data_IF_682573427832
#
_entry.id   IF_682573427832
#
_cell.length_a   1.000
_cell.length_b   1.000
_cell.length_c   1.000
_cell.angle_alpha   90.00
_cell.angle_beta   90.00
_cell.angle_gamma   90.00
#
_symmetry.space_group_name_H-M   'P 1'
#
loop_
_entity.id
_entity.type
_entity.pdbx_description
1 polymer ?
#
# COMPACT_ATOMS: atom_id res chain seq x y z
N UNK A 1 -23.64 -17.12 -49.35
CA UNK A 1 -22.89 -15.75 -49.05
C UNK A 1 -23.38 -15.09 -48.25
N UNK A 2 -24.83 -14.64 -48.85
CA UNK A 2 -25.88 -13.83 -48.61
C UNK A 2 -26.54 -14.11 -47.25
N UNK A 3 -26.56 -15.49 -46.47
CA UNK A 3 -27.38 -15.83 -45.11
C UNK A 3 -26.03 -15.25 -44.59
N UNK A 4 -24.29 -15.71 -44.23
CA UNK A 4 -23.68 -15.18 -43.28
C UNK A 4 -23.84 -13.52 -43.33
N UNK A 5 -24.06 -13.00 -44.72
CA UNK A 5 -23.87 -11.19 -44.30
C UNK A 5 -24.86 -11.06 -43.57
N UNK A 6 -26.12 -11.73 -44.08
CA UNK A 6 -27.32 -11.25 -42.90
C UNK A 6 -27.65 -11.48 -41.53
N UNK A 7 -26.80 -12.56 -41.41
CA UNK A 7 -26.46 -13.56 -39.93
C UNK A 7 -25.46 -12.05 -39.23
N UNK A 8 -24.24 -11.75 -39.69
CA UNK A 8 -23.41 -10.67 -39.62
C UNK A 8 -23.89 -9.14 -39.39
N UNK A 9 -25.14 -9.14 -40.22
CA UNK A 9 -25.57 -7.62 -39.92
C UNK A 9 -26.66 -7.38 -38.72
N UNK A 10 -27.41 -9.02 -38.87
CA UNK A 10 -28.13 -8.97 -37.36
C UNK A 10 -27.54 -8.89 -36.43
N UNK A 11 -26.19 -9.88 -35.86
CA UNK A 11 -25.24 -9.47 -35.23
C UNK A 11 -25.03 -8.33 -34.78
N UNK A 12 -25.01 -7.23 -35.38
CA UNK A 12 -23.87 -6.03 -35.66
C UNK A 12 -24.97 -5.37 -35.03
N UNK A 13 -26.43 -5.29 -35.61
CA UNK A 13 -27.48 -4.56 -35.39
C UNK A 13 -27.88 -4.70 -33.77
N UNK A 14 -27.81 -5.72 -33.29
CA UNK A 14 -28.51 -6.31 -31.61
C UNK A 14 -27.04 -6.10 -30.80
N UNK A 15 -25.59 -6.00 -31.23
CA UNK A 15 -24.49 -5.26 -30.56
C UNK A 15 -24.47 -4.04 -30.52
N UNK A 16 -24.94 -3.26 -31.30
CA UNK A 16 -25.21 -2.08 -31.48
C UNK A 16 -26.25 -1.57 -30.67
N UNK A 17 -27.59 -2.04 -30.79
CA UNK A 17 -28.83 -1.92 -30.20
C UNK A 17 -28.63 -2.03 -28.35
N UNK A 18 -27.56 -3.18 -27.93
CA UNK A 18 -26.88 -3.48 -26.80
C UNK A 18 -26.14 -2.41 -26.40
N UNK A 19 -25.13 -2.09 -27.10
CA UNK A 19 -24.49 -0.87 -26.79
C UNK A 19 -25.19 0.31 -26.46
N UNK A 20 -26.38 0.56 -26.90
CA UNK A 20 -27.12 1.93 -26.86
C UNK A 20 -28.04 1.85 -26.01
N UNK A 21 -28.31 0.83 -25.31
CA UNK A 21 -29.54 0.36 -24.61
C UNK A 21 -28.66 0.85 -23.63
N UNK A 22 -27.04 -0.10 -22.88
CA UNK A 22 -26.30 0.32 -21.81
C UNK A 22 -25.68 1.78 -22.35
N UNK A 23 -25.48 2.45 -22.68
CA UNK A 23 -24.99 4.12 -22.83
C UNK A 23 -26.78 4.88 -22.44
N UNK A 24 -27.33 4.43 -22.70
CA UNK A 24 -28.41 5.06 -22.02
C UNK A 24 -29.11 4.89 -20.50
N UNK A 25 -29.27 3.33 -19.81
CA UNK A 25 -29.15 2.96 -18.87
C UNK A 25 -28.04 3.79 -17.94
N UNK A 26 -26.78 3.80 -18.30
CA UNK A 26 -25.85 4.74 -17.42
C UNK A 26 -26.02 6.30 -17.18
N UNK A 27 -26.95 6.62 -18.09
CA UNK A 27 -27.93 8.16 -17.82
C UNK A 27 -28.68 8.13 -16.72
N UNK A 28 -29.55 6.59 -16.92
CA UNK A 28 -30.54 6.54 -16.16
C UNK A 28 -30.18 6.32 -14.68
N UNK A 29 -29.45 5.34 -14.71
CA UNK A 29 -28.66 4.77 -12.87
C UNK A 29 -27.74 6.01 -12.42
N UNK A 30 -27.82 7.51 -13.13
CA UNK A 30 -27.43 8.37 -11.98
C UNK A 30 -28.79 9.02 -11.29
N UNK A 31 -29.97 8.73 -11.52
CA UNK A 31 -31.04 9.40 -10.61
C UNK A 31 -31.28 7.41 -9.87
N UNK A 32 -31.09 7.67 -8.34
CA UNK A 32 -31.17 6.55 -7.78
C UNK A 32 -32.76 6.09 -7.44
N UNK A 33 -33.53 6.45 -7.80
CA UNK A 33 -35.04 5.90 -7.50
C UNK A 33 -35.60 5.15 -9.10
N UNK A 34 -34.89 6.31 -10.30
CA UNK A 34 -36.17 5.42 -11.73
C UNK A 34 -35.09 4.36 -11.73
N UNK A 35 -33.65 4.43 -12.06
CA UNK A 35 -32.74 4.15 -12.51
C UNK A 35 -33.49 2.27 -11.55
N UNK A 36 -33.29 2.00 -10.44
CA UNK A 36 -33.63 0.78 -9.44
C UNK A 36 -35.16 0.41 -10.08
N UNK A 37 -35.95 1.07 -10.38
CA UNK A 37 -37.62 0.63 -11.14
C UNK A 37 -37.16 0.42 -12.11
N UNK A 38 -36.57 1.02 -13.49
CA UNK A 38 -36.19 0.11 -14.45
C UNK A 38 -35.50 -0.68 -14.43
N UNK A 39 -34.44 -1.25 -13.79
CA UNK A 39 -33.57 -2.61 -13.13
C UNK A 39 -34.62 -3.13 -13.05
N UNK A 40 -35.56 -3.31 -11.68
CA UNK A 40 -36.64 -4.28 -11.40
C UNK A 40 -37.37 -4.57 -12.35
N UNK A 41 -38.00 -3.79 -13.30
CA UNK A 41 -39.01 -4.04 -14.07
C UNK A 41 -38.34 -4.78 -15.53
N UNK A 42 -37.16 -4.66 -15.87
CA UNK A 42 -36.35 -5.30 -16.58
C UNK A 42 -36.05 -6.77 -16.17
N UNK A 43 -35.58 -6.59 -14.89
CA UNK A 43 -35.23 -8.29 -14.05
C UNK A 43 -36.88 -9.11 -14.40
N UNK A 44 -37.79 -8.66 -13.98
CA UNK A 44 -39.15 -9.19 -13.76
C UNK A 44 -39.90 -9.02 -15.01
N UNK A 45 -39.34 -8.69 -15.89
CA UNK A 45 -40.25 -9.08 -17.61
C UNK A 45 -39.49 -10.16 -18.00
N UNK A 46 -37.85 -10.19 -17.62
CA UNK A 46 -36.70 -11.26 -18.51
C UNK A 46 -37.76 -12.23 -17.42
N UNK A 47 -37.87 -13.07 -16.33
CA UNK A 47 -37.82 -13.79 -15.49
C UNK A 47 -39.42 -14.10 -15.56
N UNK A 48 -40.20 -13.32 -16.26
CA UNK A 48 -41.67 -13.62 -16.77
C UNK A 48 -41.64 -14.53 -18.53
N UNK A 49 -40.59 -13.41 -18.78
CA UNK A 49 -40.33 -14.02 -20.16
C UNK A 49 -39.63 -15.72 -20.65
N UNK A 50 -38.61 -15.76 -19.06
CA UNK A 50 -38.52 -17.19 -19.00
C UNK A 50 -39.06 -18.63 -18.60
N UNK A 51 -40.54 -17.71 -18.22
CA UNK A 51 -41.80 -18.83 -17.63
C UNK A 51 -42.58 -18.94 -18.38
N UNK A 52 -43.00 -18.52 -19.65
CA UNK A 52 -43.96 -18.23 -20.59
C UNK A 52 -43.20 -19.04 -21.95
N UNK A 53 -42.31 -18.88 -22.20
CA UNK A 53 -41.35 -19.90 -23.10
C UNK A 53 -41.45 -21.37 -23.07
N UNK A 54 -41.75 -22.06 -24.04
CA UNK A 54 -41.91 -23.64 -23.95
C UNK A 54 -40.22 -24.09 -24.68
N UNK A 55 -39.67 -24.60 -23.98
CA UNK A 55 -38.12 -24.48 -24.24
C UNK A 55 -38.43 -25.83 -25.66
N UNK A 56 -37.32 -25.12 -26.75
CA UNK A 56 -37.14 -26.21 -27.73
C UNK A 56 -36.91 -27.51 -27.37
N UNK A 57 -37.38 -28.64 -27.71
CA UNK A 57 -37.21 -30.31 -27.83
C UNK A 57 -35.72 -30.63 -27.95
N UNK A 58 -34.85 -30.40 -26.98
CA UNK A 58 -33.28 -31.30 -26.87
C UNK A 58 -32.40 -30.36 -26.20
N UNK A 59 -32.87 -29.19 -25.38
CA UNK A 59 -31.61 -28.27 -25.13
C UNK A 59 -31.87 -28.63 -23.21
N UNK A 60 -30.96 -29.28 -22.95
CA UNK A 60 -30.60 -28.95 -21.28
C UNK A 60 -30.46 -27.77 -20.76
N UNK A 61 -31.11 -27.29 -19.82
CA UNK A 61 -29.91 -25.98 -19.35
C UNK A 61 -30.08 -24.53 -19.26
N UNK A 62 -31.47 -24.20 -19.33
CA UNK A 62 -32.18 -22.76 -19.22
C UNK A 62 -32.48 -22.44 -17.80
N UNK A 63 -33.42 -22.92 -17.43
CA UNK A 63 -34.31 -22.91 -15.92
C UNK A 63 -33.27 -23.26 -15.31
N UNK A 64 -32.54 -24.31 -14.69
CA UNK A 64 -31.47 -24.73 -14.08
C UNK A 64 -30.57 -23.48 -13.81
N UNK A 65 -29.87 -22.94 -15.09
CA UNK A 65 -29.07 -21.94 -15.32
C UNK A 65 -29.17 -20.69 -14.50
N UNK A 66 -30.66 -20.41 -14.79
CA UNK A 66 -31.97 -19.11 -14.49
C UNK A 66 -31.65 -19.39 -12.61
N UNK A 67 -32.50 -20.27 -12.14
CA UNK A 67 -32.23 -20.56 -10.61
C UNK A 67 -30.89 -20.19 -9.87
N UNK A 68 -29.62 -21.15 -10.33
CA UNK A 68 -28.48 -21.29 -9.76
C UNK A 68 -27.91 -19.67 -10.10
N UNK A 69 -28.36 -19.00 -11.25
CA UNK A 69 -27.68 -17.60 -11.52
C UNK A 69 -28.29 -16.21 -10.45
N UNK A 70 -29.97 -16.68 -10.38
CA UNK A 70 -30.68 -16.12 -9.47
C UNK A 70 -30.28 -16.41 -7.68
N UNK A 71 -29.82 -17.43 -7.45
CA UNK A 71 -29.61 -17.61 -6.06
C UNK A 71 -27.93 -17.61 -5.81
N UNK A 72 -26.75 -17.53 -6.74
CA UNK A 72 -25.82 -16.85 -6.87
C UNK A 72 -25.53 -15.39 -6.98
N UNK A 73 -26.48 -14.58 -7.48
CA UNK A 73 -26.84 -13.32 -7.58
C UNK A 73 -27.36 -12.66 -6.08
N UNK A 74 -28.08 -13.36 -5.76
CA UNK A 74 -28.59 -12.99 -4.48
C UNK A 74 -27.65 -13.16 -3.32
N UNK A 75 -27.44 -14.39 -3.22
CA UNK A 75 -26.10 -14.65 -2.15
C UNK A 75 -24.90 -14.07 -2.25
N UNK A 76 -24.53 -13.54 -3.53
CA UNK A 76 -23.80 -12.04 -3.87
C UNK A 76 -23.65 -10.74 -3.51
N UNK A 77 -25.48 -10.66 -3.60
CA UNK A 77 -25.48 -8.91 -2.90
C UNK A 77 -25.68 -8.92 -1.51
N UNK A 78 -26.32 -10.00 -0.67
CA UNK A 78 -26.17 -10.33 0.32
C UNK A 78 -25.10 -10.42 1.30
N UNK A 79 -23.78 -10.89 0.44
CA UNK A 79 -22.49 -10.85 0.71
C UNK A 79 -21.61 -9.45 0.51
N UNK A 80 -22.29 -8.69 -0.44
CA UNK A 80 -21.70 -7.63 -0.75
C UNK A 80 -22.67 -6.44 0.17
N UNK A 81 -23.48 -6.68 0.49
CA UNK A 81 -24.50 -5.88 1.86
C UNK A 81 -23.77 -6.26 2.96
N UNK A 82 -23.22 -7.41 3.49
CA UNK A 82 -22.70 -7.69 4.90
C UNK A 82 -21.60 -7.28 4.83
N UNK A 83 -20.46 -7.13 3.63
CA UNK A 83 -19.26 -6.43 3.74
C UNK A 83 -19.31 -5.16 3.82
N UNK A 84 -20.29 -4.27 3.30
CA UNK A 84 -20.60 -3.17 3.12
C UNK A 84 -21.04 -2.21 4.79
N UNK A 85 -21.96 -3.91 5.54
CA UNK A 85 -22.77 -3.01 6.82
C UNK A 85 -21.13 -3.47 7.97
N UNK A 86 -19.99 -4.97 7.40
CA UNK A 86 -19.27 -5.13 8.42
C UNK A 86 -18.22 -3.79 8.51
N UNK A 87 -17.93 -3.47 7.47
CA UNK A 87 -16.98 -2.21 6.71
C UNK A 87 -17.20 -0.64 8.31
N UNK A 88 -18.51 -0.87 7.74
CA UNK A 88 -19.41 0.80 7.92
C UNK A 88 -19.02 0.92 10.07
N UNK A 89 -19.15 -0.43 10.18
CA UNK A 89 -18.77 -0.89 11.45
C UNK A 89 -17.54 -0.70 12.08
N UNK A 90 -16.72 -1.62 11.00
CA UNK A 90 -15.24 -1.21 11.42
C UNK A 90 -14.58 0.13 11.54
N UNK A 91 -15.24 1.36 10.52
CA UNK A 91 -14.94 2.63 10.52
C UNK A 91 -15.42 3.20 11.47
N UNK A 92 -16.47 3.01 12.12
CA UNK A 92 -17.28 3.83 13.06
C UNK A 92 -16.55 3.01 14.59
N UNK A 93 -16.48 2.26 14.45
CA UNK A 93 -15.99 1.16 16.06
C UNK A 93 -14.47 1.49 16.56
N UNK A 94 -14.24 2.42 16.54
CA UNK A 94 -12.60 2.92 17.46
C UNK A 94 -12.61 2.64 18.46
N UNK A 95 -11.76 1.56 19.37
CA UNK A 95 -11.51 1.45 20.61
C UNK A 95 -10.75 2.49 21.08
N UNK A 96 -9.84 3.43 20.45
CA UNK A 96 -9.08 4.07 20.56
C UNK A 96 -9.82 5.90 20.82
N UNK A 97 -10.76 5.86 20.17
CA UNK A 97 -11.06 6.98 19.86
C UNK A 97 -11.69 8.22 21.17
N UNK A 98 -12.13 7.58 22.74
CA UNK A 98 -12.24 8.03 23.80
C UNK A 98 -11.38 8.08 24.36
N UNK A 99 -9.52 7.35 24.15
CA UNK A 99 -8.19 7.80 24.86
C UNK A 99 -8.11 9.23 24.57
N UNK A 100 -7.82 9.71 26.03
CA UNK A 100 -6.69 11.29 25.45
C UNK A 100 -5.75 11.20 24.73
N UNK A 101 -5.52 12.20 24.02
CA UNK A 101 -4.50 11.93 23.22
C UNK A 101 -3.08 12.12 23.59
N UNK A 102 -2.61 12.84 24.71
CA UNK A 102 -2.04 13.06 25.60
C UNK A 102 -1.44 11.04 26.28
N UNK A 103 -2.39 10.41 26.19
CA UNK A 103 -1.74 9.33 26.81
C UNK A 103 -2.19 7.78 25.71
N UNK A 104 -2.64 8.09 24.17
CA UNK A 104 -2.09 6.85 23.37
C UNK A 104 -0.75 6.91 23.21
N UNK A 105 0.30 7.62 22.83
CA UNK A 105 1.13 7.44 22.68
C UNK A 105 2.48 7.93 23.50
N UNK A 106 2.24 8.29 25.22
CA UNK A 106 2.82 8.67 26.02
C UNK A 106 4.25 7.86 25.86
N UNK A 107 4.60 6.92 25.76
CA UNK A 107 5.55 5.80 25.87
C UNK A 107 6.84 6.15 24.38
N UNK A 108 6.22 6.58 23.18
CA UNK A 108 7.10 7.73 22.41
C UNK A 108 6.87 8.83 22.59
N UNK A 109 6.79 9.55 23.49
CA UNK A 109 7.08 11.16 23.83
C UNK A 109 8.41 11.55 23.72
N UNK A 110 8.58 12.61 23.26
CA UNK A 110 9.74 13.35 22.55
C UNK A 110 10.34 12.39 21.76
N UNK A 111 10.34 11.58 21.05
CA UNK A 111 10.90 10.72 20.00
C UNK A 111 10.52 10.79 18.63
N UNK A 112 11.40 11.14 17.79
CA UNK A 112 11.07 11.46 16.26
C UNK A 112 10.59 9.81 16.19
N UNK A 113 9.45 9.84 14.98
CA UNK A 113 8.84 8.08 14.96
C UNK A 113 8.10 8.25 13.35
N UNK A 114 9.27 6.99 12.48
CA UNK A 114 9.22 7.55 11.17
C UNK A 114 8.74 6.02 10.71
N UNK A 115 7.14 6.29 9.68
CA UNK A 115 6.95 4.84 9.05
C UNK A 115 7.14 5.12 7.86
N UNK A 116 7.61 4.18 7.23
CA UNK A 116 8.29 4.56 6.02
C UNK A 116 8.39 3.04 5.32
N UNK A 117 7.48 3.09 4.49
CA UNK A 117 7.27 2.40 3.24
C UNK A 117 7.76 1.79 2.33
N UNK A 118 8.88 0.97 2.22
CA UNK A 118 9.49 0.22 1.03
C UNK A 118 8.32 -0.38 0.07
N UNK A 119 8.42 0.42 -1.01
CA UNK A 119 7.38 0.23 -2.49
C UNK A 119 7.40 -1.07 -3.14
N UNK A 120 6.60 -1.72 -3.10
CA UNK A 120 6.74 -3.86 -3.10
C UNK A 120 7.45 -4.61 -2.53
N UNK A 121 7.97 -3.89 -1.34
CA UNK A 121 8.91 -4.98 -0.53
C UNK A 121 7.96 -6.37 0.01
N UNK A 122 7.27 -7.07 -0.68
CA UNK A 122 6.67 -8.05 0.24
C UNK A 122 7.84 -9.75 -0.07
N UNK A 123 7.38 -10.64 0.79
CA UNK A 123 7.94 -11.83 1.36
C UNK A 123 8.59 -12.57 0.16
N UNK A 124 8.40 -12.29 -0.76
CA UNK A 124 9.31 -12.46 -2.33
C UNK A 124 10.36 -12.24 -2.16
N UNK A 125 10.86 -10.45 -1.74
CA UNK A 125 12.09 -10.06 -1.55
C UNK A 125 13.28 -10.71 -0.71
N UNK A 126 12.44 -11.93 0.29
CA UNK A 126 13.15 -12.59 1.20
C UNK A 126 13.30 -14.15 1.31
N UNK A 127 12.29 -14.67 0.21
CA UNK A 127 12.42 -16.07 0.30
C UNK A 127 12.32 -16.49 -1.26
N UNK A 128 12.07 -15.42 -2.20
CA UNK A 128 12.57 -15.71 -3.72
C UNK A 128 13.88 -16.00 -3.98
N UNK A 129 14.30 -17.42 -4.81
CA UNK A 129 15.20 -17.81 -4.35
C UNK A 129 15.86 -16.99 -5.22
N UNK A 130 16.03 -16.38 -6.43
CA UNK A 130 16.04 -15.58 -7.69
C UNK A 130 16.74 -14.04 -7.25
N UNK A 131 16.20 -14.02 -5.59
CA UNK A 131 15.69 -12.68 -5.21
C UNK A 131 16.59 -12.20 -4.13
N UNK A 132 15.98 -13.11 -3.05
CA UNK A 132 16.78 -13.31 -1.60
C UNK A 132 18.18 -13.26 -1.36
N UNK A 133 19.04 -14.08 -2.09
CA UNK A 133 19.99 -13.91 -1.65
C UNK A 133 20.79 -12.45 -1.56
N UNK A 134 20.55 -11.75 -2.79
CA UNK A 134 20.90 -10.21 -2.73
C UNK A 134 20.39 -9.20 -1.61
N UNK A 135 18.66 -9.63 -1.48
CA UNK A 135 18.48 -8.94 -0.44
C UNK A 135 18.95 -9.24 0.99
N UNK A 136 18.85 -10.40 1.62
CA UNK A 136 19.18 -10.59 2.45
C UNK A 136 20.88 -10.60 2.96
N UNK A 137 21.51 -10.21 2.00
CA UNK A 137 23.12 -10.10 2.06
C UNK A 137 23.24 -8.76 2.63
N UNK A 138 22.27 -7.47 2.01
CA UNK A 138 21.87 -6.66 2.96
C UNK A 138 21.99 -6.27 4.02
N UNK A 139 20.31 -6.54 4.26
CA UNK A 139 19.96 -6.57 5.44
C UNK A 139 21.00 -7.06 6.58
N UNK A 140 21.44 -8.37 6.14
CA UNK A 140 22.48 -9.15 7.38
C UNK A 140 23.66 -7.80 7.54
N UNK A 141 24.34 -7.06 6.70
CA UNK A 141 25.52 -6.18 6.73
C UNK A 141 24.79 -4.85 7.34
N UNK A 142 23.36 -4.15 6.86
CA UNK A 142 22.68 -3.46 7.43
C UNK A 142 22.62 -3.62 8.78
N UNK A 143 22.20 -4.61 9.20
CA UNK A 143 21.90 -4.95 10.66
C UNK A 143 22.72 -5.05 11.58
N UNK A 144 24.38 -5.68 11.14
CA UNK A 144 25.44 -5.64 11.66
C UNK A 144 25.91 -4.38 12.29
N UNK A 145 25.78 -3.20 10.79
CA UNK A 145 26.82 -2.05 10.96
C UNK A 145 25.42 -0.88 11.82
N UNK A 146 24.58 -1.52 12.60
CA UNK A 146 23.04 -0.30 12.68
C UNK A 146 23.48 -0.82 13.95
N UNK A 147 23.68 -2.46 14.68
CA UNK A 147 23.87 -2.62 15.85
C UNK A 147 25.71 -2.57 16.47
N UNK A 148 26.22 -1.98 15.65
CA UNK A 148 27.88 -1.32 15.62
C UNK A 148 27.76 -0.06 15.93
N UNK A 149 26.59 0.59 15.64
CA UNK A 149 25.61 2.07 16.14
C UNK A 149 24.83 1.80 17.10
N UNK A 150 24.53 0.93 17.63
CA UNK A 150 23.88 0.97 18.86
C UNK A 150 22.38 0.62 18.32
N UNK A 151 21.92 0.96 17.16
CA UNK A 151 20.27 0.35 17.09
C UNK A 151 20.17 -1.38 17.24
N UNK A 152 18.98 -1.60 17.99
CA UNK A 152 18.77 -2.73 17.91
C UNK A 152 17.22 -2.71 17.10
N UNK A 153 16.91 -3.95 16.24
CA UNK A 153 16.29 -3.84 15.53
C UNK A 153 14.96 -5.27 15.84
N UNK A 154 13.70 -5.53 15.49
CA UNK A 154 12.95 -6.98 15.54
C UNK A 154 11.98 -6.60 14.81
N UNK A 155 11.96 -7.57 14.19
CA UNK A 155 11.04 -7.92 12.64
C UNK A 155 10.10 -9.18 12.34
N UNK A 156 9.10 -9.13 12.09
CA UNK A 156 7.92 -9.89 11.57
C UNK A 156 7.14 -9.80 10.41
N UNK A 157 5.70 -10.69 9.92
CA UNK A 157 4.91 -10.43 9.08
C UNK A 157 3.97 -9.69 9.38
N UNK A 158 3.59 -8.81 8.08
CA UNK A 158 1.65 -8.26 7.99
C UNK A 158 1.62 -9.10 6.83
N UNK A 159 0.08 -9.40 6.70
CA UNK A 159 -0.56 -9.29 5.37
C UNK A 159 -1.19 -8.31 5.03
N UNK A 160 -1.07 -7.83 3.72
CA UNK A 160 -1.06 -7.02 3.51
C UNK A 160 -2.71 -7.20 2.52
N UNK A 161 -3.31 -6.05 2.46
CA UNK A 161 -5.29 -5.91 1.83
C UNK A 161 -4.57 -5.72 0.31
N UNK A 162 -3.47 -5.46 -0.29
CA UNK A 162 -3.36 -5.28 -1.90
C UNK A 162 -2.20 -6.22 -2.51
N UNK A 163 -1.90 -6.13 -3.26
CA UNK A 163 -1.09 -6.80 -4.09
C UNK A 163 -0.87 -6.31 -5.49
N UNK A 164 0.92 -5.91 -6.06
CA UNK A 164 1.27 -5.72 -7.35
C UNK A 164 0.75 -4.48 -7.61
N UNK A 165 0.44 -3.66 -6.88
CA UNK A 165 -0.38 -2.23 -6.88
C UNK A 165 -0.88 -1.47 -5.96
N UNK A 166 -1.63 -0.26 -5.89
CA UNK A 166 -2.19 0.24 -5.14
C UNK A 166 -2.13 0.50 -3.72
N UNK A 167 -0.90 1.04 -3.37
CA UNK A 167 -0.15 0.63 -2.08
C UNK A 167 -0.40 2.20 -1.07
N UNK A 168 -1.60 2.96 -1.41
CA UNK A 168 -2.42 3.60 -0.35
C UNK A 168 -3.59 2.68 0.43
N UNK A 169 -4.19 1.47 -0.38
CA UNK A 169 -4.93 0.42 0.17
C UNK A 169 -4.07 0.20 1.39
N UNK A 170 -2.62 -0.44 1.79
CA UNK A 170 -2.11 -0.69 2.63
C UNK A 170 -1.71 0.47 3.66
N UNK A 171 -1.54 1.48 3.20
CA UNK A 171 -0.85 2.76 3.86
C UNK A 171 -2.71 3.38 5.23
N UNK A 172 -3.41 3.39 4.18
CA UNK A 172 -4.92 3.33 4.47
C UNK A 172 -5.21 2.54 5.72
N UNK A 173 -5.13 1.42 5.92
CA UNK A 173 -4.79 0.01 6.34
C UNK A 173 -4.21 0.37 7.99
N UNK A 174 -3.06 0.25 7.43
CA UNK A 174 -1.96 0.34 8.47
C UNK A 174 -2.36 2.10 9.36
N UNK A 175 -2.38 3.08 8.57
CA UNK A 175 -2.99 3.97 9.26
C UNK A 175 -4.18 4.29 10.61
N UNK A 176 -5.22 3.39 9.83
CA UNK A 176 -6.70 3.41 10.70
C UNK A 176 -6.81 2.52 11.40
N UNK A 177 -6.18 1.14 10.88
CA UNK A 177 -6.55 0.08 11.25
C UNK A 177 -7.78 -0.73 11.47
N UNK A 178 -8.35 -0.38 9.81
CA UNK A 178 -9.24 -0.65 9.31
C UNK A 178 -8.81 -1.12 8.17
N UNK A 179 -9.17 -2.97 7.67
CA UNK A 179 -9.27 -3.49 7.25
C UNK A 179 -9.83 -3.06 5.52
N UNK A 180 -8.83 -2.67 4.27
CA UNK A 180 -9.38 -1.67 3.58
C UNK A 180 -8.95 -2.21 1.78
N UNK A 181 -9.29 -3.07 2.00
CA UNK A 181 -8.85 -3.74 0.40
C UNK A 181 -9.22 -3.38 -0.79
N UNK A 182 -10.07 -2.57 -1.04
CA UNK A 182 -10.29 -2.10 -2.49
C UNK A 182 -10.64 -0.40 -2.67
N UNK A 183 -10.94 0.19 -3.58
CA UNK A 183 -10.84 1.44 -3.72
C UNK A 183 -12.37 1.95 -2.95
N UNK A 184 -13.52 1.35 -3.14
CA UNK A 184 -14.68 2.16 -2.39
C UNK A 184 -14.69 1.70 -1.34
N UNK A 185 -13.56 0.68 -0.75
CA UNK A 185 -13.47 0.74 1.29
C UNK A 185 -12.99 1.99 0.95
N UNK A 186 -11.60 2.41 0.66
CA UNK A 186 -10.83 3.78 0.97
C UNK A 186 -11.80 4.99 0.77
N UNK A 187 -12.52 4.78 -0.59
CA UNK A 187 -13.29 5.92 0.12
C UNK A 187 -13.62 6.25 0.61
N UNK A 188 -14.30 5.12 1.13
CA UNK A 188 -15.53 5.27 2.23
C UNK A 188 -14.68 5.44 3.31
N UNK A 189 -13.26 4.99 3.82
CA UNK A 189 -12.61 5.17 4.86
C UNK A 189 -12.15 6.74 5.19
N UNK A 190 -11.59 7.30 3.90
CA UNK A 190 -10.97 8.62 3.59
C UNK A 190 -12.72 10.12 3.74
N UNK A 191 -13.41 9.86 3.62
CA UNK A 191 -14.66 10.56 3.72
C UNK A 191 -15.69 10.01 5.55
N UNK A 192 -14.53 9.11 5.88
CA UNK A 192 -14.70 9.25 7.70
C UNK A 192 -14.55 10.30 8.66
N UNK A 193 -14.38 9.64 10.00
CA UNK A 193 -13.75 10.79 10.71
C UNK A 193 -12.78 10.02 11.89
N UNK A 194 -12.51 8.34 11.36
CA UNK A 194 -11.98 7.70 11.86
C UNK A 194 -10.14 8.16 11.89
N UNK A 195 -9.90 7.28 13.50
CA UNK A 195 -8.62 7.86 13.98
C UNK A 195 -7.62 7.51 13.12
N UNK A 196 -6.85 7.98 12.38
CA UNK A 196 -5.63 7.79 11.68
C UNK A 196 -4.34 7.38 12.55
N UNK A 197 -2.94 7.12 12.66
CA UNK A 197 -2.01 7.38 13.27
C UNK A 197 -1.62 8.64 13.27
N UNK A 198 -1.11 9.32 12.43
CA UNK A 198 -1.02 10.98 12.13
C UNK A 198 -1.80 11.23 12.36
N UNK A 199 -3.04 11.26 12.68
CA UNK A 199 -4.11 12.35 13.77
C UNK A 199 -3.60 12.04 14.89
N UNK A 200 -3.37 10.72 15.49
CA UNK A 200 -2.85 10.37 17.05
C UNK A 200 -1.93 11.25 17.27
N UNK A 201 -0.54 11.23 16.34
CA UNK A 201 0.71 11.80 16.80
C UNK A 201 0.18 13.20 17.26
N UNK A 202 -0.19 14.12 15.79
CA UNK A 202 -0.68 15.25 15.84
C UNK A 202 -1.69 16.21 17.08
N UNK A 203 -2.40 15.02 17.24
CA UNK A 203 -3.26 15.71 18.63
C UNK A 203 -2.78 15.40 19.60
N UNK A 204 -1.59 14.78 19.99
CA UNK A 204 -0.47 14.18 21.06
C UNK A 204 0.40 15.42 20.98
N UNK A 205 0.51 16.48 20.10
CA UNK A 205 1.86 17.47 20.40
C UNK A 205 3.03 16.82 18.99
N UNK A 206 2.99 15.91 18.29
CA UNK A 206 3.86 16.04 17.21
C UNK A 206 3.72 16.68 16.10
N UNK A 207 4.67 16.75 15.33
CA UNK A 207 4.75 18.09 14.29
C UNK A 207 4.34 16.72 12.87
N UNK A 208 3.20 16.39 12.14
CA UNK A 208 2.94 15.46 11.47
C UNK A 208 3.70 15.24 10.06
N UNK A 209 4.22 14.91 9.20
CA UNK A 209 4.76 14.99 7.99
C UNK A 209 4.32 13.98 7.02
N UNK A 210 3.91 13.86 5.91
CA UNK A 210 4.13 12.61 4.57
C UNK A 210 5.15 13.48 3.91
N UNK A 211 5.25 12.68 3.50
CA UNK A 211 6.93 12.09 2.49
C UNK A 211 6.37 11.44 1.01
N UNK A 212 6.20 11.86 0.02
CA UNK A 212 5.50 10.84 -0.80
C UNK A 212 6.26 11.63 -2.79
N UNK A 213 7.26 11.01 -2.84
CA UNK A 213 8.04 11.72 -3.82
C UNK A 213 7.51 11.28 -5.24
N UNK A 214 6.39 10.58 -5.21
CA UNK A 214 5.71 10.35 -6.59
C UNK A 214 4.51 11.09 -7.00
N UNK A 215 3.56 11.62 -6.11
CA UNK A 215 3.29 12.71 -5.82
C UNK A 215 3.49 14.07 -6.75
N UNK A 216 2.86 14.08 -7.54
CA UNK A 216 2.91 15.36 -7.96
C UNK A 216 1.70 16.60 -9.13
N UNK A 217 0.58 15.80 -7.61
CA UNK A 217 -0.58 16.96 -7.89
C UNK A 217 -0.61 17.23 -6.24
N UNK A 218 -1.72 18.22 -6.15
CA UNK A 218 -2.40 18.25 -4.82
C UNK A 218 -3.14 17.10 -4.26
N UNK A 219 -2.62 16.73 -3.09
CA UNK A 219 -3.05 15.57 -2.06
C UNK A 219 -4.41 15.68 -0.80
N UNK A 220 -5.37 16.72 -1.24
CA UNK A 220 -6.34 16.59 -0.11
C UNK A 220 -6.45 16.10 0.90
N UNK A 221 -6.79 14.57 0.85
CA UNK A 221 -7.18 13.69 1.97
C UNK A 221 -5.66 13.81 2.78
N UNK A 222 -4.65 13.73 2.09
CA UNK A 222 -3.66 14.05 3.26
C UNK A 222 -3.63 14.96 4.07
N UNK A 223 -4.48 15.94 4.15
CA UNK A 223 -4.53 17.44 4.94
C UNK A 223 -6.07 16.75 5.52
N UNK A 224 -6.85 16.72 4.86
CA UNK A 224 -8.17 16.58 5.52
C UNK A 224 -8.41 15.16 6.07
N UNK A 225 -8.12 14.41 6.07
CA UNK A 225 -8.34 13.08 6.52
C UNK A 225 -7.05 12.57 7.19
N UNK A 226 -5.96 12.43 6.86
CA UNK A 226 -4.69 12.19 7.43
C UNK A 226 -3.99 13.22 8.44
N UNK A 227 -4.08 14.55 8.23
CA UNK A 227 -4.13 15.69 9.24
C UNK A 227 -2.78 15.63 9.30
N UNK A 228 -1.86 15.52 8.19
CA UNK A 228 -0.77 15.84 7.85
C UNK A 228 -0.11 17.26 8.01
N UNK A 229 0.90 17.53 9.21
CA UNK A 229 1.07 19.72 8.82
C UNK A 229 1.58 19.75 7.68
N UNK A 230 2.19 18.59 6.98
CA UNK A 230 3.34 19.27 6.04
C UNK A 230 3.00 17.86 4.40
N UNK A 231 2.63 18.35 3.58
CA UNK A 231 3.15 17.20 2.56
C UNK A 231 4.19 17.34 1.41
N UNK A 232 4.90 16.77 1.63
CA UNK A 232 6.37 17.11 0.73
C UNK A 232 6.27 15.59 -0.59
N UNK A 233 6.57 16.43 -1.50
CA UNK A 233 6.37 15.83 -2.77
C UNK A 233 7.31 16.32 -3.74
N UNK A 234 7.04 15.70 -5.02
CA UNK A 234 8.06 15.69 -5.97
C UNK A 234 7.81 17.49 -6.61
N UNK A 235 7.32 18.18 -6.22
CA UNK A 235 7.10 19.74 -6.64
C UNK A 235 7.92 20.78 -5.47
N UNK A 236 8.05 20.41 -4.39
CA UNK A 236 8.47 21.36 -3.23
C UNK A 236 9.80 20.64 -2.60
N UNK A 237 10.17 19.86 -2.33
CA UNK A 237 11.74 19.28 -2.46
C UNK A 237 12.73 19.30 -2.98
N UNK A 238 12.99 20.14 -4.34
CA UNK A 238 13.59 20.98 -4.82
C UNK A 238 14.93 19.69 -5.42
N UNK A 239 14.26 18.57 -5.78
CA UNK A 239 15.16 17.63 -6.24
C UNK A 239 15.56 17.84 -8.38
N UNK A 240 16.81 17.82 -8.42
CA UNK A 240 17.42 18.30 -9.83
C UNK A 240 17.80 17.44 -10.58
N UNK A 241 17.93 16.45 -9.87
CA UNK A 241 18.65 15.23 -10.91
C UNK A 241 17.31 14.10 -11.60
N UNK A 242 18.07 12.98 -12.06
CA UNK A 242 17.28 12.50 -13.60
C UNK A 242 15.83 11.95 -12.86
N UNK A 243 15.10 11.32 -13.36
CA UNK A 243 14.36 10.02 -12.90
C UNK A 243 14.82 8.71 -13.38
N UNK A 244 14.17 8.10 -12.49
CA UNK A 244 14.70 6.26 -12.39
C UNK A 244 13.37 5.82 -12.78
N UNK A 245 12.73 5.62 -14.23
CA UNK A 245 11.73 5.02 -14.19
C UNK A 245 10.30 5.78 -13.63
N UNK A 246 9.74 5.04 -12.84
CA UNK A 246 8.52 5.30 -12.03
C UNK A 246 8.89 6.36 -10.54
N UNK A 247 10.36 6.06 -10.21
CA UNK A 247 10.78 6.63 -9.08
C UNK A 247 11.32 8.15 -9.80
N UNK A 248 10.40 9.69 -10.02
CA UNK A 248 11.41 10.43 -10.22
C UNK A 248 12.08 11.05 -9.08
N UNK A 249 11.95 10.88 -8.10
CA UNK A 249 13.09 11.20 -6.92
C UNK A 249 13.56 9.76 -6.07
N UNK A 250 14.70 9.53 -5.84
CA UNK A 250 15.19 8.47 -5.71
C UNK A 250 15.36 8.61 -3.80
N UNK A 251 15.51 7.45 -3.26
CA UNK A 251 14.57 7.40 -2.16
C UNK A 251 15.67 7.29 -1.02
N UNK A 252 17.08 7.26 -1.35
CA UNK A 252 18.30 8.11 -0.85
C UNK A 252 18.33 9.74 -0.79
N UNK A 253 17.64 10.46 -1.89
CA UNK A 253 17.68 12.07 -2.04
C UNK A 253 16.60 11.90 -1.08
N UNK A 254 15.08 11.84 -1.27
CA UNK A 254 14.02 11.35 -0.42
C UNK A 254 14.26 11.86 1.18
N UNK A 255 15.25 10.76 1.61
CA UNK A 255 15.35 10.19 3.01
C UNK A 255 16.64 11.42 3.60
N UNK A 256 17.44 11.62 2.53
CA UNK A 256 18.12 13.03 2.85
C UNK A 256 17.51 14.49 3.12
N UNK A 257 16.63 14.40 2.19
CA UNK A 257 15.57 15.70 2.49
C UNK A 257 15.34 15.85 3.18
N UNK A 258 14.18 14.73 3.62
CA UNK A 258 13.64 14.76 4.70
C UNK A 258 14.52 15.04 6.62
N UNK A 259 15.62 14.47 6.89
CA UNK A 259 16.84 14.15 7.77
C UNK A 259 17.20 15.95 7.17
N UNK A 260 16.84 16.40 6.51
CA UNK A 260 18.08 17.90 6.53
C UNK A 260 17.11 19.40 6.80
N UNK A 261 15.54 18.68 6.18
CA UNK A 261 14.36 19.42 6.59
C UNK A 261 13.72 19.23 7.89
N UNK A 262 13.25 18.02 8.44
CA UNK A 262 12.81 17.94 9.23
C UNK A 262 13.12 17.32 10.37
N UNK A 263 14.32 16.77 10.66
CA UNK A 263 15.11 15.86 11.78
C UNK A 263 16.19 16.53 11.99
N UNK A 264 16.97 17.94 11.26
CA UNK A 264 18.00 18.72 11.66
C UNK A 264 17.97 20.09 12.42
N UNK A 265 18.74 19.89 13.49
CA UNK A 265 18.74 21.28 14.72
C UNK A 265 17.51 20.92 15.57
N UNK A 266 17.48 22.12 15.86
CA UNK A 266 16.19 21.99 17.43
C UNK A 266 14.64 22.04 16.45
N UNK A 267 13.72 20.97 17.04
CA UNK A 267 12.85 20.77 16.10
C UNK A 267 11.17 20.28 17.48
N UNK A 268 10.49 20.14 17.25
CA UNK A 268 9.44 19.49 17.90
C UNK A 268 9.30 17.79 17.36
N UNK A 269 9.11 17.12 18.63
CA UNK A 269 9.07 15.61 17.52
C UNK A 269 8.03 15.08 16.50
N UNK A 270 8.39 15.11 15.79
CA UNK A 270 7.94 14.40 14.17
C UNK A 270 7.85 13.34 14.38
N UNK A 271 6.34 12.84 13.51
CA UNK A 271 5.69 11.92 12.87
C UNK A 271 5.67 11.54 11.49
N UNK A 272 6.34 10.90 11.13
CA UNK A 272 6.60 11.14 9.64
C UNK A 272 5.93 9.67 8.71
N UNK A 273 5.19 10.02 7.91
CA UNK A 273 4.75 8.29 6.94
C UNK A 273 5.48 8.83 5.69
N UNK A 274 6.44 8.06 5.43
CA UNK A 274 7.99 8.08 4.08
C UNK A 274 7.29 6.95 2.95
N UNK A 275 6.80 7.24 1.79
CA UNK A 275 6.77 6.36 0.99
C UNK A 275 7.83 5.98 -0.15
N UNK A 276 8.78 4.81 0.02
CA UNK A 276 9.86 5.10 -0.56
C UNK A 276 9.52 4.22 -1.93
N UNK A 277 10.09 4.77 -3.25
CA UNK A 277 9.25 4.15 -4.60
C UNK A 277 10.10 3.51 -5.45
N UNK A 278 11.41 3.85 -5.09
CA UNK A 278 12.71 3.60 -6.29
C UNK A 278 12.33 1.49 -6.62
N UNK A 279 11.77 1.15 -5.89
CA UNK A 279 11.38 -0.56 -5.59
C UNK A 279 9.98 -0.88 -7.01
N UNK A 280 9.34 0.49 -7.30
CA UNK A 280 7.91 0.66 -8.16
C UNK A 280 8.61 -0.23 -9.70
N UNK A 281 7.88 -1.20 -9.83
CA UNK A 281 7.77 -1.11 -11.49
C UNK A 281 8.20 -0.16 -12.40
N UNK A 282 8.84 -0.26 -13.44
CA UNK A 282 9.24 -1.15 -13.82
C UNK A 282 10.98 -2.03 -13.97
N UNK A 283 11.56 -1.52 -12.77
CA UNK A 283 12.39 -1.99 -12.17
C UNK A 283 13.48 -1.61 -12.78
N UNK A 284 13.32 -0.27 -13.77
CA UNK A 284 14.63 0.28 -14.81
C UNK A 284 14.47 1.50 -15.34
N UNK A 285 15.73 2.15 -15.43
CA UNK A 285 16.53 2.51 -14.67
C UNK A 285 16.40 2.14 -13.58
N UNK A 286 18.08 1.80 -12.55
CA UNK A 286 17.79 1.46 -11.27
C UNK A 286 18.75 2.88 -10.78
N UNK A 287 18.70 3.52 -9.40
CA UNK A 287 19.42 4.27 -8.70
C UNK A 287 20.64 3.60 -8.04
N UNK A 288 21.71 3.97 -7.68
CA UNK A 288 22.93 3.30 -6.99
C UNK A 288 23.05 4.16 -6.28
N UNK A 289 23.40 4.05 -4.57
CA UNK A 289 23.73 4.39 -3.52
C UNK A 289 25.20 5.74 -3.83
N UNK A 290 25.08 7.04 -3.59
CA UNK A 290 26.24 7.74 -3.94
C UNK A 290 26.55 8.39 -2.38
N UNK A 291 27.70 8.95 -1.90
CA UNK A 291 28.39 9.54 -0.53
C UNK A 291 26.97 10.68 -0.10
N UNK A 292 26.85 10.48 1.13
CA UNK A 292 25.36 10.90 1.56
C UNK A 292 25.76 12.52 1.43
N UNK A 293 27.36 12.96 2.01
CA UNK A 293 26.96 14.41 2.25
C UNK A 293 26.75 15.45 0.61
N UNK A 294 26.91 14.62 -0.47
CA UNK A 294 27.59 14.71 -1.97
C UNK A 294 26.11 14.71 -2.32
N UNK A 295 24.74 14.22 -2.04
CA UNK A 295 23.83 14.12 -2.82
C UNK A 295 22.88 15.52 -3.06
N UNK A 296 23.57 16.58 -2.52
CA UNK A 296 22.93 17.88 -2.96
C UNK A 296 21.76 18.31 -3.26
N UNK A 297 21.41 18.75 -4.94
CA UNK A 297 20.31 18.74 -5.18
C UNK A 297 19.68 17.19 -5.88
N UNK A 298 20.71 16.52 -6.12
CA UNK A 298 19.92 15.37 -6.61
C UNK A 298 21.32 15.01 -8.17
N UNK A 299 21.96 16.09 -8.45
CA UNK A 299 22.34 15.80 -9.77
C UNK A 299 23.52 15.57 -10.23
N UNK A 300 24.03 14.66 -9.07
CA UNK A 300 25.18 13.41 -8.62
C UNK A 300 24.14 12.35 -9.45
N UNK A 301 23.11 12.33 -9.70
CA UNK A 301 22.36 10.74 -10.46
C UNK A 301 22.22 11.15 -11.75
N UNK A 302 22.98 12.38 -12.68
CA UNK A 302 22.73 12.49 -14.04
C UNK A 302 23.10 11.31 -15.02
N UNK A 303 24.15 11.13 -14.53
CA UNK A 303 25.00 9.51 -15.16
C UNK A 303 24.40 8.70 -15.27
N UNK A 304 23.67 8.19 -13.87
CA UNK A 304 23.19 7.21 -13.81
C UNK A 304 22.03 6.11 -14.22
N UNK A 305 21.49 7.13 -15.09
CA UNK A 305 20.02 6.55 -15.71
C UNK A 305 21.01 5.86 -16.94
N UNK A 306 21.75 5.95 -17.87
CA UNK A 306 22.42 5.60 -19.40
C UNK A 306 23.51 4.35 -18.69
N UNK A 307 23.71 4.53 -17.74
CA UNK A 307 24.30 3.29 -17.03
C UNK A 307 23.65 1.60 -16.52
N UNK A 308 21.98 2.19 -16.85
CA UNK A 308 21.06 1.16 -16.18
C UNK A 308 20.81 0.51 -17.56
N UNK A 309 20.74 -0.94 -17.33
CA UNK A 309 19.83 -0.99 -18.53
C UNK A 309 18.21 -0.76 -18.49
N UNK A 310 17.88 -0.49 -19.54
CA UNK A 310 16.77 -0.20 -19.76
C UNK A 310 15.28 -0.99 -19.35
N UNK A 311 14.16 -0.75 -19.55
CA UNK A 311 13.18 -1.15 -18.83
C UNK A 311 12.37 -2.26 -19.85
N UNK A 312 12.75 -1.55 -21.43
CA UNK A 312 12.34 -2.62 -22.28
C UNK A 312 13.14 -4.24 -22.88
N UNK A 313 14.73 -3.89 -21.86
CA UNK A 313 15.57 -4.61 -21.72
C UNK A 313 15.16 -6.11 -20.80
N UNK A 314 14.92 -4.87 -19.73
CA UNK A 314 14.65 -5.97 -18.18
C UNK A 314 13.36 -6.43 -18.49
N UNK A 315 12.57 -5.93 -19.09
CA UNK A 315 10.98 -7.34 -19.00
C UNK A 315 10.91 -7.77 -20.49
N UNK A 316 12.18 -8.27 -20.95
CA UNK A 316 11.93 -9.64 -21.99
C UNK A 316 11.91 -10.57 -21.23
N UNK A 317 12.66 -11.08 -19.91
CA UNK A 317 12.23 -12.07 -19.52
C UNK A 317 11.99 -11.91 -17.66
N UNK A 318 11.11 -13.00 -17.43
CA UNK A 318 10.69 -12.86 -16.01
C UNK A 318 12.10 -13.01 -14.87
N UNK A 319 12.94 -13.65 -15.31
CA UNK A 319 14.40 -14.30 -14.46
C UNK A 319 14.92 -12.60 -14.67
N UNK A 320 15.13 -11.97 -15.23
CA UNK A 320 15.81 -10.50 -15.65
C UNK A 320 14.77 -9.60 -14.41
N UNK A 321 13.82 -9.49 -14.84
CA UNK A 321 12.39 -8.96 -14.32
C UNK A 321 13.06 -9.14 -12.53
N UNK A 322 13.22 -10.08 -11.69
CA UNK A 322 13.05 -11.06 -10.83
C UNK A 322 14.13 -10.42 -10.38
N UNK A 323 15.22 -10.48 -11.03
CA UNK A 323 16.78 -9.81 -10.74
C UNK A 323 16.79 -8.62 -10.44
N UNK A 324 16.30 -7.88 -11.65
CA UNK A 324 16.11 -5.53 -11.27
C UNK A 324 15.23 -5.58 -9.99
N UNK A 325 13.71 -6.09 -10.14
CA UNK A 325 12.87 -5.96 -8.53
C UNK A 325 13.99 -6.26 -7.26
N UNK A 326 14.49 -7.70 -6.93
CA UNK A 326 15.35 -7.42 -6.46
C UNK A 326 16.79 -6.57 -6.05
N UNK A 327 17.36 -6.06 -7.06
CA UNK A 327 18.54 -4.84 -6.71
C UNK A 327 17.75 -2.90 -6.53
N UNK A 328 16.44 -3.77 -6.82
CA UNK A 328 15.45 -2.05 -6.44
C UNK A 328 15.42 -2.56 -5.42
N UNK A 329 14.87 -3.36 -4.10
CA UNK A 329 14.90 -3.54 -3.26
C UNK A 329 16.03 -3.41 -2.46
N UNK A 330 16.93 -4.04 -2.87
CA UNK A 330 18.48 -3.69 -1.81
C UNK A 330 18.36 -2.33 -1.82
N UNK A 331 18.69 -1.62 -3.05
CA UNK A 331 19.10 0.07 -2.88
C UNK A 331 18.22 0.66 -2.43
N UNK A 332 16.47 0.56 -1.92
CA UNK A 332 15.44 1.28 -1.21
C UNK A 332 16.01 0.80 0.14
N UNK A 333 16.57 -0.25 0.42
CA UNK A 333 16.96 -0.97 1.95
C UNK A 333 18.36 -0.41 2.45
N UNK A 334 19.48 -0.11 1.38
CA UNK A 334 20.43 0.76 1.32
C UNK A 334 20.49 1.85 1.95
N UNK A 335 19.43 2.73 1.06
CA UNK A 335 19.08 4.11 1.38
C UNK A 335 18.28 4.13 2.77
N UNK A 336 17.77 3.26 3.27
CA UNK A 336 17.20 3.69 4.58
C UNK A 336 18.50 3.26 5.69
N UNK A 337 19.81 2.38 5.48
CA UNK A 337 20.48 1.97 6.28
C UNK A 337 21.22 3.57 6.00
N UNK A 338 21.81 4.34 5.01
CA UNK A 338 22.32 5.16 4.83
C UNK A 338 21.62 6.43 5.59
N UNK A 339 20.53 6.61 6.00
CA UNK A 339 19.77 7.44 6.29
C UNK A 339 20.15 7.53 8.04
N UNK A 340 19.75 6.21 8.73
CA UNK A 340 19.72 5.87 9.94
C UNK A 340 21.40 5.89 10.37
N UNK A 341 22.58 6.15 9.87
CA UNK A 341 23.83 5.89 9.86
C UNK A 341 24.50 7.03 9.68
N UNK A 342 23.62 8.43 8.78
CA UNK A 342 23.76 10.10 8.87
C UNK A 342 23.27 10.84 10.22
N UNK A 343 21.79 10.15 10.20
CA UNK A 343 20.93 10.82 11.27
C UNK A 343 21.39 10.49 12.80
N UNK A 344 22.09 11.31 13.52
CA UNK A 344 22.54 11.06 15.12
C UNK A 344 21.46 11.85 15.82
N UNK A 345 20.19 10.73 15.48
CA UNK A 345 19.45 10.97 16.98
C UNK A 345 19.34 9.14 17.45
N UNK A 346 19.34 9.57 19.10
CA UNK A 346 19.08 8.57 19.81
C UNK A 346 17.69 7.87 20.16
N UNK A 347 16.46 9.15 19.88
CA UNK A 347 15.10 8.62 19.82
C UNK A 347 14.73 8.41 19.08
N UNK A 348 15.25 8.53 17.98
CA UNK A 348 14.55 7.77 16.19
C UNK A 348 13.83 6.89 16.77
N UNK A 349 12.55 6.57 16.26
CA UNK A 349 12.31 5.17 16.18
C UNK A 349 11.47 4.72 14.27
N UNK A 350 11.80 3.88 13.64
CA UNK A 350 11.60 3.72 12.53
C UNK A 350 11.31 2.78 12.49
N UNK A 351 9.65 2.47 12.24
CA UNK A 351 9.18 1.47 11.58
C UNK A 351 9.00 1.20 10.07
N UNK A 352 10.15 0.25 9.45
CA UNK A 352 10.15 0.17 8.13
C UNK A 352 9.09 -1.43 8.12
N UNK A 353 8.25 -1.10 6.81
CA UNK A 353 7.53 -2.09 6.07
C UNK A 353 7.17 -2.61 4.70
N UNK A 354 6.86 -3.43 4.05
CA UNK A 354 6.39 -3.44 2.59
C UNK A 354 5.15 -2.51 2.90
N UNK A 355 4.26 -2.57 1.58
CA UNK A 355 3.14 -1.90 1.11
C UNK A 355 2.34 -3.45 0.57
N UNK A 356 2.82 -4.18 -0.52
CA UNK A 356 2.58 -5.24 -0.58
C UNK A 356 3.76 -6.16 -1.60
N UNK A 357 3.20 -7.41 -2.16
CA UNK A 357 3.86 -8.23 -2.98
C UNK A 357 4.14 -7.25 -4.42
N UNK A 358 4.98 -7.76 -4.81
CA UNK A 358 5.37 -7.13 -6.41
C UNK A 358 4.48 -7.61 -7.33
N UNK A 359 4.14 -7.57 -8.58
CA UNK A 359 3.27 -8.27 -9.18
C UNK A 359 4.00 -9.82 -10.00
N UNK A 360 2.72 -10.69 -10.10
CA UNK A 360 3.17 -12.09 -10.02
C UNK A 360 4.08 -12.56 -11.07
N UNK A 361 4.62 -11.88 -12.17
CA UNK A 361 5.69 -11.70 -12.74
C UNK A 361 6.73 -11.86 -12.05
N UNK A 362 6.77 -11.46 -11.10
CA UNK A 362 8.04 -11.38 -9.53
C UNK A 362 8.10 -12.52 -8.84
N UNK A 363 7.14 -12.29 -8.36
CA UNK A 363 6.36 -13.17 -7.05
C UNK A 363 6.09 -14.55 -7.36
N UNK A 364 5.44 -14.45 -8.45
CA UNK A 364 5.04 -15.85 -8.56
C UNK A 364 3.32 -16.22 -8.55
N UNK A 365 2.83 -17.22 -8.93
CA UNK A 365 1.68 -17.29 -9.16
C UNK A 365 0.99 -17.67 -7.52
N UNK A 366 0.15 -17.36 -6.91
CA UNK A 366 -0.32 -17.81 -5.63
C UNK A 366 0.08 -17.32 -4.93
N UNK A 367 1.24 -16.89 -4.78
CA UNK A 367 2.17 -16.06 -3.75
C UNK A 367 1.20 -15.34 -2.77
N UNK A 368 1.98 -15.43 -1.31
CA UNK A 368 1.05 -14.62 -0.45
C UNK A 368 1.22 -13.34 -0.63
N UNK A 369 -0.07 -12.55 0.52
CA UNK A 369 0.05 -10.87 0.71
C UNK A 369 0.96 -10.55 1.77
N UNK A 370 2.03 -11.36 2.50
CA UNK A 370 2.78 -10.87 3.24
C UNK A 370 4.24 -10.19 2.83
N UNK A 371 3.95 -9.20 3.87
CA UNK A 371 4.74 -8.24 3.63
C UNK A 371 5.98 -8.22 5.05
N UNK A 372 7.31 -8.12 4.96
CA UNK A 372 7.53 -7.95 6.41
C UNK A 372 7.57 -6.62 6.57
N UNK A 373 7.34 -6.63 8.13
CA UNK A 373 8.06 -4.91 8.80
C UNK A 373 9.07 -4.98 10.36
N UNK A 374 9.49 -4.17 10.31
CA UNK A 374 10.57 -3.96 11.32
C UNK A 374 10.75 -2.67 12.40
N UNK A 375 10.69 -3.17 13.35
CA UNK A 375 10.89 -1.75 14.08
C UNK A 375 12.56 -1.42 14.39
N UNK A 376 13.26 -0.64 14.25
CA UNK A 376 14.56 0.11 14.49
C UNK A 376 14.46 1.38 15.60
N UNK A 377 15.26 1.28 16.45
CA UNK A 377 15.33 2.36 17.55
C UNK A 377 16.66 1.82 18.21
N UNK A 378 17.24 2.69 18.89
CA UNK A 378 18.65 2.83 19.82
C UNK A 378 18.12 2.85 21.20
N UNK A 379 17.04 3.38 21.29
CA UNK A 379 16.22 3.24 22.99
C UNK A 379 15.56 1.63 22.96
N UNK A 380 16.38 1.22 24.21
CA UNK A 380 15.61 -0.01 24.52
C UNK A 380 14.34 -0.26 25.24
N UNK A 381 13.74 0.93 25.41
CA UNK A 381 12.44 1.33 26.09
C UNK A 381 11.49 0.61 25.03
N UNK A 382 11.29 1.40 23.73
CA UNK A 382 11.18 1.36 22.75
C UNK A 382 10.68 -0.34 22.39
N UNK A 383 12.02 -1.26 22.54
CA UNK A 383 12.07 -2.70 22.73
C UNK A 383 11.40 -3.95 23.90
N UNK A 384 11.37 -3.08 25.04
CA UNK A 384 10.59 -3.24 26.18
C UNK A 384 9.18 -3.34 25.94
N UNK A 385 8.97 -2.12 25.43
CA UNK A 385 6.91 -1.89 24.87
C UNK A 385 6.73 -3.29 23.99
N UNK A 386 7.34 -3.59 23.15
CA UNK A 386 6.87 -4.28 22.17
C UNK A 386 7.50 -6.11 22.23
N UNK A 387 7.68 -6.12 23.74
CA UNK A 387 8.64 -7.56 24.27
C UNK A 387 7.57 -8.35 23.87
N UNK A 388 6.04 -8.43 24.23
CA UNK A 388 5.15 -9.38 24.23
C UNK A 388 4.68 -9.91 22.96
N UNK A 389 5.21 -8.83 21.46
CA UNK A 389 4.91 -9.16 20.22
C UNK A 389 5.41 -10.19 19.75
N UNK A 390 6.47 -11.03 20.12
CA UNK A 390 7.02 -12.33 19.50
C UNK A 390 7.81 -11.95 18.36
N UNK A 391 8.32 -10.67 17.89
CA UNK A 391 8.57 -10.56 16.88
C UNK A 391 10.36 -10.81 17.10
N UNK A 392 11.26 -11.03 16.06
CA UNK A 392 12.24 -12.33 16.02
C UNK A 392 13.47 -10.77 15.80
N UNK A 393 14.64 -11.18 16.34
CA UNK A 393 15.80 -9.93 16.59
C UNK A 393 16.44 -9.91 15.43
N UNK A 394 16.19 -8.61 15.16
CA UNK A 394 17.34 -8.42 13.54
C UNK A 394 16.19 -7.91 12.78
N UNK A 395 16.87 -7.53 11.41
CA UNK A 395 15.88 -6.45 10.37
C UNK A 395 15.23 -7.59 9.64
N UNK A 396 15.44 -9.08 9.69
CA UNK A 396 15.01 -10.22 9.14
C UNK A 396 14.01 -10.85 9.86
N UNK A 397 12.29 -11.17 9.29
CA UNK A 397 11.98 -12.24 10.02
C UNK A 397 12.02 -13.41 9.78
N UNK A 398 11.96 -14.32 11.20
CA UNK A 398 12.52 -15.49 11.58
C UNK A 398 11.20 -16.76 10.80
N UNK A 399 11.43 -17.76 10.78
CA UNK A 399 10.66 -18.76 10.15
C UNK A 399 9.64 -19.14 11.06
N UNK A 400 9.78 -18.52 13.17
CA UNK A 400 8.99 -18.72 13.78
C UNK A 400 8.13 -17.02 14.17
N UNK A 401 8.29 -15.85 13.38
CA UNK A 401 8.05 -15.14 13.17
C UNK A 401 6.50 -14.75 13.28
N UNK A 402 5.67 -13.82 14.31
CA UNK A 402 4.12 -14.32 14.03
C UNK A 402 3.67 -13.30 12.42
N UNK A 403 2.21 -13.71 11.93
CA UNK A 403 1.70 -12.96 10.90
C UNK A 403 0.77 -12.39 11.00
N UNK A 404 0.68 -11.57 11.26
CA UNK A 404 -0.62 -10.72 11.66
C UNK A 404 -1.09 -9.93 10.37
N UNK A 405 -2.37 -9.58 10.44
CA UNK A 405 -2.98 -8.89 9.32
C UNK A 405 -2.33 -7.01 9.45
N UNK A 406 -2.28 -6.23 8.50
CA UNK A 406 -1.86 -4.98 8.72
C UNK A 406 -3.15 -4.66 9.56
N UNK A 407 -4.28 -4.33 9.46
CA UNK A 407 -4.75 -3.48 10.09
C UNK A 407 -4.97 -3.81 11.66
N UNK A 408 -4.32 -4.96 12.21
CA UNK A 408 -3.91 -4.64 13.68
C UNK A 408 -2.72 -4.59 14.47
N UNK A 409 -1.69 -3.75 13.39
CA UNK A 409 -0.91 -3.33 13.82
C UNK A 409 -0.84 -1.77 14.56
N UNK A 410 -1.98 -1.01 14.37
CA UNK A 410 -2.38 0.23 14.80
C UNK A 410 -2.63 0.42 16.15
N UNK A 411 -4.03 -0.64 16.48
CA UNK A 411 -4.12 -0.62 17.62
C UNK A 411 -3.48 -1.43 19.13
N UNK A 412 -2.37 -2.01 18.42
CA UNK A 412 -1.20 -2.99 18.94
C UNK A 412 0.26 -2.20 19.43
N UNK A 413 0.42 -0.47 18.10
CA UNK A 413 1.32 0.26 18.42
C UNK A 413 0.55 1.13 19.60
N UNK A 414 -1.03 1.65 20.06
CA UNK A 414 -1.38 2.16 20.64
C UNK A 414 -1.17 1.61 22.02
N UNK A 415 -1.51 0.21 21.89
CA UNK A 415 -1.82 -0.89 23.33
C UNK A 415 -0.25 -0.84 24.06
N UNK A 416 0.84 -0.75 23.59
CA UNK A 416 2.23 -0.77 23.52
C UNK A 416 2.55 0.56 23.97
N UNK A 417 2.42 1.76 23.62
CA UNK A 417 2.83 2.61 24.10
C UNK A 417 2.26 4.05 24.38
N UNK A 418 0.34 3.15 24.85
CA UNK A 418 -0.10 4.34 25.01
C UNK A 418 -0.95 3.71 26.56
N UNK A 419 -2.01 4.48 26.99
CA UNK A 419 -3.03 3.38 27.73
C UNK A 419 -3.90 2.76 26.89
N UNK A 420 -3.90 1.19 27.53
CA UNK A 420 -5.10 0.62 27.13
C UNK A 420 -6.60 1.14 27.53
N UNK A 421 -7.56 1.02 26.37
CA UNK A 421 -8.65 1.37 26.16
C UNK A 421 -9.42 1.55 27.46
#
# INVERSE_FOLDING_TARGET
ELILLGLLCAALACATALAWAALRVSGVVRERTTGRAVIAGLAATWLIAGVVAPPPAGAPLAAAASVGSVEVAVSNTERVLAAQAAFSRAVAEDPFAEVPPDRLLAGLRGKDVVIAFVESYGRVALEGPEIAPGVTDVLRAGNASLVAEGYTARSAWLTSPTYGGISWLAHGTLQTGVWTPTQSAYDQLVASERLSLSRAFGDAGWRTVSDVPSDSEPWNVGASFYHYDSLLDARDVGYRGPGFGYARIPDQFTLKHFADTELAGPHDPVMAEIDLVSSHTPWAPLPRLVPWAQIGDGSIYDAQPGQSESAGAVWQSAKTVQRFYGQSVQYSLGALFSFLSNVDDPNLVVIVLGDHQPAAIVSGAGASHDVPISVIARDPAVFTAIDDWGWTSGLRPGDASPVWRMDAFRDRLFAAFGAKP
#
